data_IF_259312371678
#
_entry.id   IF_259312371678
#
_cell.length_a   1.000
_cell.length_b   1.000
_cell.length_c   1.000
_cell.angle_alpha   90.00
_cell.angle_beta   90.00
_cell.angle_gamma   90.00
#
_symmetry.space_group_name_H-M   'P 1'
#
loop_
_entity.id
_entity.type
_entity.pdbx_description
1 polymer ?
#
# COMPACT_ATOMS: atom_id res chain seq x y z
N UNK A 1 -10.06 31.57 14.00
CA UNK A 1 -10.67 30.32 13.45
C UNK A 1 -10.08 30.04 12.36
N UNK A 2 -10.37 28.56 11.78
CA UNK A 2 -9.82 28.11 10.19
C UNK A 2 -10.77 28.96 9.49
N UNK A 3 -9.93 29.57 8.02
CA UNK A 3 -10.30 30.46 7.55
C UNK A 3 -11.37 28.81 6.46
N UNK A 4 -11.79 29.97 5.69
CA UNK A 4 -13.18 29.62 4.44
C UNK A 4 -12.52 27.99 4.18
N UNK A 5 -11.32 28.64 3.25
CA UNK A 5 -10.47 27.32 2.30
C UNK A 5 -10.07 26.30 3.23
N UNK A 6 -9.80 26.40 4.57
CA UNK A 6 -9.24 25.12 5.03
C UNK A 6 -10.54 24.35 5.62
N UNK A 7 -11.84 24.98 5.42
CA UNK A 7 -12.35 24.37 5.82
C UNK A 7 -13.46 23.14 4.67
N UNK A 8 -12.96 23.94 3.14
CA UNK A 8 -13.46 23.40 2.03
C UNK A 8 -12.89 21.87 1.92
N UNK A 9 -11.39 22.47 2.20
CA UNK A 9 -10.55 21.43 1.90
C UNK A 9 -10.57 20.16 2.37
N UNK A 10 -10.45 20.65 3.96
CA UNK A 10 -10.77 19.61 5.12
C UNK A 10 -12.25 18.52 4.45
N UNK A 11 -13.24 18.82 4.14
CA UNK A 11 -14.72 18.32 3.77
C UNK A 11 -13.93 17.50 2.07
N UNK A 12 -13.14 18.01 1.02
CA UNK A 12 -12.22 17.58 0.20
C UNK A 12 -11.75 16.28 0.45
N UNK A 13 -10.83 16.66 1.63
CA UNK A 13 -10.33 15.37 1.68
C UNK A 13 -11.34 14.25 2.96
N UNK A 14 -12.40 14.83 3.45
CA UNK A 14 -13.48 13.55 4.03
C UNK A 14 -13.94 13.00 3.12
N UNK A 15 -13.89 13.69 1.83
CA UNK A 15 -14.97 12.88 0.78
C UNK A 15 -14.02 12.06 0.29
N UNK A 16 -12.79 12.19 0.00
CA UNK A 16 -11.83 11.52 -1.48
C UNK A 16 -11.55 10.11 -0.90
N UNK A 17 -10.62 10.52 0.50
CA UNK A 17 -10.15 9.43 0.95
C UNK A 17 -10.83 8.54 2.38
N UNK A 18 -11.93 9.28 2.71
CA UNK A 18 -13.08 8.74 3.52
C UNK A 18 -12.39 8.36 4.54
N UNK A 19 -11.68 9.15 5.10
CA UNK A 19 -10.91 8.98 6.85
C UNK A 19 -11.84 9.37 7.57
N UNK A 20 -12.05 9.12 8.78
CA UNK A 20 -12.91 9.72 10.05
C UNK A 20 -12.12 11.26 10.24
N UNK A 21 -13.14 12.00 10.66
CA UNK A 21 -12.56 13.51 10.85
C UNK A 21 -11.71 13.50 11.92
N UNK A 22 -12.07 12.59 12.67
CA UNK A 22 -10.81 12.38 14.11
C UNK A 22 -9.76 12.31 13.85
N UNK A 23 -9.03 11.13 12.97
CA UNK A 23 -7.90 10.73 12.37
C UNK A 23 -7.54 11.90 11.27
N UNK A 24 -8.30 12.76 10.50
CA UNK A 24 -7.54 13.52 10.11
C UNK A 24 -7.20 15.39 10.62
N UNK A 25 -7.95 15.14 11.71
CA UNK A 25 -7.40 16.41 12.36
C UNK A 25 -6.25 16.40 13.08
N UNK A 26 -6.17 14.59 13.29
CA UNK A 26 -4.94 14.22 14.39
C UNK A 26 -3.83 14.68 13.60
N UNK A 27 -3.48 14.34 12.17
CA UNK A 27 -2.69 14.38 11.00
C UNK A 27 -2.56 15.73 10.39
N UNK A 28 -3.05 16.78 11.21
CA UNK A 28 -3.03 18.06 10.76
C UNK A 28 -1.95 18.58 11.87
N UNK A 29 -0.82 19.04 10.74
CA UNK A 29 0.23 19.69 10.91
C UNK A 29 0.28 21.22 10.31
N UNK A 30 0.70 22.20 11.40
CA UNK A 30 0.53 23.18 11.37
C UNK A 30 -0.77 24.28 10.14
N UNK A 31 -1.89 23.61 10.62
CA UNK A 31 -3.04 23.32 9.63
C UNK A 31 -3.33 22.77 8.39
N UNK A 32 -2.02 22.07 8.40
CA UNK A 32 -1.70 21.28 7.10
C UNK A 32 -1.70 19.56 6.95
N UNK A 33 -2.22 19.29 5.95
CA UNK A 33 -2.61 17.72 6.18
C UNK A 33 -0.88 17.38 5.04
N UNK A 34 -0.21 16.95 5.39
CA UNK A 34 1.12 16.67 4.28
C UNK A 34 0.84 14.78 4.21
N UNK A 35 0.37 14.38 3.14
CA UNK A 35 0.32 13.37 2.75
C UNK A 35 1.41 12.99 2.08
N UNK A 36 2.35 13.13 1.55
CA UNK A 36 3.43 12.92 1.20
C UNK A 36 4.57 12.72 1.98
N UNK A 37 5.12 11.46 2.19
CA UNK A 37 5.93 11.67 3.73
C UNK A 37 7.71 11.94 2.49
N UNK A 38 8.53 12.90 3.16
CA UNK A 38 9.84 13.05 2.73
C UNK A 38 10.59 11.99 3.19
N UNK A 39 10.60 11.00 3.87
CA UNK A 39 11.27 9.90 4.14
C UNK A 39 11.57 9.00 3.22
N UNK A 40 12.96 8.88 2.76
CA UNK A 40 12.91 8.01 1.63
C UNK A 40 12.99 5.74 1.99
N UNK A 41 12.96 5.75 3.01
CA UNK A 41 12.90 4.66 3.38
C UNK A 41 11.33 4.31 3.26
N UNK A 42 10.68 4.93 4.46
CA UNK A 42 9.01 4.85 4.08
C UNK A 42 8.67 5.25 2.74
N UNK A 43 8.82 6.30 1.67
CA UNK A 43 8.67 6.06 0.51
C UNK A 43 9.05 4.93 -0.36
N UNK A 44 10.04 4.47 -0.27
CA UNK A 44 10.45 3.03 -0.58
C UNK A 44 9.51 1.61 0.09
N UNK A 45 8.69 1.71 0.73
CA UNK A 45 8.24 0.76 1.39
C UNK A 45 6.71 0.97 1.23
N UNK A 46 6.12 2.69 1.16
CA UNK A 46 4.67 2.34 0.66
C UNK A 46 4.35 2.70 -1.10
N UNK A 47 6.27 2.13 -1.80
CA UNK A 47 5.85 1.94 -3.15
C UNK A 47 5.92 0.35 -3.29
N UNK A 48 6.43 -0.39 -2.32
CA UNK A 48 6.45 -1.72 -2.37
C UNK A 48 5.33 -2.27 -2.13
N UNK A 49 4.66 -1.79 -0.93
CA UNK A 49 3.38 -1.98 -0.73
C UNK A 49 1.88 -1.53 -1.76
N UNK A 50 2.09 -0.67 -2.40
CA UNK A 50 1.63 -0.14 -4.12
C UNK A 50 1.88 -1.54 -4.93
N UNK A 51 2.54 -1.62 -4.98
CA UNK A 51 3.29 -2.74 -5.97
C UNK A 51 2.48 -3.83 -5.96
N UNK A 52 2.53 -4.81 -4.27
CA UNK A 52 2.02 -5.75 -3.79
C UNK A 52 0.29 -5.34 -3.87
N UNK A 53 -0.60 -4.56 -3.18
CA UNK A 53 -1.75 -4.56 -2.81
C UNK A 53 -2.56 -4.00 -4.47
N UNK A 54 -1.55 -3.52 -5.18
CA UNK A 54 -2.58 -3.34 -6.63
C UNK A 54 -1.87 -4.65 -7.91
N UNK A 55 -1.13 -5.15 -7.56
CA UNK A 55 -0.54 -6.16 -8.27
C UNK A 55 -1.91 -6.89 -9.03
N UNK A 56 -1.51 -6.89 -10.47
CA UNK A 56 -2.79 -7.74 -11.82
C UNK A 56 -2.72 -9.32 -11.20
N UNK A 57 -1.78 -9.58 -10.87
CA UNK A 57 -1.04 -11.23 -10.97
C UNK A 57 -1.87 -12.02 -9.79
N UNK A 58 -2.28 -13.14 -9.60
CA UNK A 58 -2.61 -13.87 -8.47
C UNK A 58 -1.22 -14.52 -7.44
N UNK A 59 -0.30 -13.79 -8.10
CA UNK A 59 1.12 -14.27 -7.74
C UNK A 59 2.11 -13.00 -7.57
N UNK A 60 2.73 -12.71 -6.65
CA UNK A 60 3.78 -11.79 -6.55
C UNK A 60 4.69 -12.64 -6.47
N UNK A 61 5.99 -11.94 -8.15
CA UNK A 61 7.00 -12.68 -8.05
C UNK A 61 7.70 -13.02 -6.91
N UNK A 62 7.17 -12.39 -5.66
CA UNK A 62 8.31 -13.54 -4.57
C UNK A 62 7.11 -14.31 -2.95
N UNK A 63 5.52 -14.22 -3.71
CA UNK A 63 4.67 -15.06 -3.36
C UNK A 63 4.31 -15.92 -3.67
N UNK A 64 5.05 -17.00 -3.79
CA UNK A 64 3.86 -18.17 -4.57
C UNK A 64 3.14 -19.29 -3.89
N UNK A 65 2.41 -19.01 -2.79
CA UNK A 65 1.73 -19.19 -1.84
C UNK A 65 -0.02 -19.46 -3.15
N UNK A 66 -0.11 -20.55 -3.01
CA UNK A 66 -1.30 -20.90 -3.68
C UNK A 66 -2.58 -20.84 -3.12
N UNK A 67 -3.54 -20.28 -3.84
CA UNK A 67 -4.92 -20.12 -3.21
C UNK A 67 -4.83 -18.69 -2.59
N UNK A 68 -4.29 -17.53 -2.30
CA UNK A 68 -4.18 -16.78 -1.97
C UNK A 68 -3.82 -15.64 -3.12
N UNK A 69 -4.63 -13.73 -2.67
CA UNK A 69 -3.96 -12.97 -3.64
C UNK A 69 -3.79 -11.55 -2.85
N UNK A 70 -2.88 -10.77 -2.75
CA UNK A 70 -3.29 -9.86 -1.47
C UNK A 70 -4.50 -8.69 -2.17
N UNK A 71 -4.91 -9.06 -3.56
CA UNK A 71 -5.77 -8.41 -4.13
C UNK A 71 -7.11 -8.85 -3.04
N UNK A 72 -7.26 -10.08 -2.64
CA UNK A 72 -8.40 -10.73 -1.95
C UNK A 72 -8.23 -9.89 -0.51
N UNK A 73 -7.28 -9.19 -0.05
CA UNK A 73 -6.75 -8.68 1.03
C UNK A 73 -7.46 -6.89 0.72
N UNK A 74 -8.35 -6.61 0.10
CA UNK A 74 -8.92 -5.26 -0.38
C UNK A 74 -10.37 -5.44 0.38
N UNK A 75 -10.43 -6.12 0.55
CA UNK A 75 -11.88 -6.62 1.73
C UNK A 75 -11.88 -6.22 2.54
N UNK A 76 -10.90 -6.52 3.10
CA UNK A 76 -10.66 -5.96 4.59
C UNK A 76 -10.32 -4.02 4.75
N UNK A 77 -10.07 -3.74 3.91
CA UNK A 77 -9.39 -2.25 3.60
C UNK A 77 -10.58 -1.16 3.81
N UNK A 78 -10.06 -0.70 5.07
CA UNK A 78 -10.56 0.54 5.18
C UNK A 78 -10.84 1.88 4.47
N UNK A 79 -9.48 2.26 4.77
CA UNK A 79 -9.37 3.44 5.27
C UNK A 79 -7.45 3.70 5.16
N UNK A 80 -6.86 4.57 4.53
CA UNK A 80 -5.37 4.58 4.52
C UNK A 80 -5.53 6.21 4.93
N UNK A 81 -3.67 5.88 6.02
CA UNK A 81 -3.50 7.61 6.20
C UNK A 81 -2.43 7.64 6.74
N UNK A 82 -1.27 8.20 6.01
CA UNK A 82 -0.23 9.16 6.62
C UNK A 82 -0.25 9.01 7.94
N UNK A 83 0.72 8.69 8.79
CA UNK A 83 1.41 9.16 9.85
C UNK A 83 3.08 10.02 10.16
N UNK A 84 3.04 10.46 10.71
CA UNK A 84 4.56 11.09 11.20
C UNK A 84 5.59 10.40 10.48
N UNK A 85 5.53 9.33 11.21
CA UNK A 85 6.91 7.95 11.06
C UNK A 85 6.29 6.92 10.57
N UNK A 86 5.10 6.27 9.79
CA UNK A 86 4.82 5.33 9.51
C UNK A 86 3.25 5.88 8.59
N UNK A 87 3.22 4.68 7.74
CA UNK A 87 1.41 4.63 6.98
C UNK A 87 0.32 3.54 7.94
N UNK A 88 -0.37 4.58 8.02
CA UNK A 88 -1.44 3.98 8.92
C UNK A 88 -2.36 3.14 7.65
N UNK A 89 -3.13 2.00 8.08
CA UNK A 89 -4.15 0.99 7.08
C UNK A 89 -5.43 0.60 7.99
N UNK A 90 -6.42 1.31 8.40
CA UNK A 90 -7.83 0.54 9.02
C UNK A 90 -7.83 -0.72 8.10
N UNK A 91 -8.37 -1.33 8.95
CA UNK A 91 -8.55 -2.84 8.55
C UNK A 91 -9.97 -3.85 9.49
N UNK A 92 -10.42 -4.52 9.09
CA UNK A 92 -11.33 -4.96 9.55
C UNK A 92 -11.08 -6.41 10.59
N UNK A 93 -9.65 -6.78 10.27
CA UNK A 93 -9.09 -7.86 10.81
C UNK A 93 -7.66 -7.76 10.31
N UNK A 94 -7.29 -6.89 11.82
CA UNK A 94 -5.46 -6.52 11.55
C UNK A 94 -5.02 -8.48 11.82
N UNK A 95 -5.07 -8.69 12.35
CA UNK A 95 -4.18 -10.47 12.77
C UNK A 95 -4.01 -10.80 10.95
N UNK A 96 -4.76 -10.85 10.71
CA UNK A 96 -4.98 -11.68 9.67
C UNK A 96 -4.68 -11.23 8.03
N UNK A 97 -4.56 -9.94 7.76
CA UNK A 97 -4.20 -8.74 6.99
C UNK A 97 -2.21 -9.10 7.36
N UNK A 98 -1.94 -9.13 8.64
CA UNK A 98 -0.56 -9.02 9.06
C UNK A 98 0.02 -10.54 8.81
N UNK A 99 -0.89 -11.73 8.80
CA UNK A 99 -0.71 -13.06 8.73
C UNK A 99 -0.18 -13.37 7.01
N UNK A 100 -1.24 -12.43 6.29
CA UNK A 100 -0.62 -12.34 4.67
C UNK A 100 0.42 -11.74 4.55
N UNK A 101 0.64 -10.97 5.18
CA UNK A 101 2.10 -9.54 4.52
C UNK A 101 3.51 -10.46 5.52
N UNK A 102 3.17 -11.29 6.52
CA UNK A 102 4.39 -11.50 7.11
C UNK A 102 5.10 -12.71 6.55
N UNK A 103 6.57 -12.77 6.38
CA UNK A 103 7.31 -13.00 5.64
C UNK A 103 7.54 -14.52 6.27
N UNK A 104 6.43 -15.99 5.19
CA UNK A 104 7.29 -17.34 5.80
C UNK A 104 8.11 -17.83 4.26
N UNK A 105 8.02 -19.44 4.52
CA UNK A 105 8.82 -20.06 4.02
C UNK A 105 8.18 -21.40 3.54
N UNK A 106 8.36 -22.39 2.88
CA UNK A 106 8.08 -23.30 2.67
C UNK A 106 8.85 -24.60 1.88
N UNK A 107 9.21 -25.45 2.30
CA UNK A 107 10.03 -26.42 1.48
C UNK A 107 8.90 -27.83 1.36
N UNK A 108 8.75 -27.98 -0.35
CA UNK A 108 8.31 -28.19 -0.78
C UNK A 108 8.73 -30.18 -0.48
N UNK A 109 8.23 -30.90 -0.91
CA UNK A 109 8.81 -32.48 -1.26
C UNK A 109 9.57 -32.30 -1.72
N UNK A 110 9.50 -31.94 -2.92
CA UNK A 110 10.66 -32.36 -4.24
C UNK A 110 12.10 -31.51 -3.78
N UNK A 111 12.07 -30.31 -2.56
CA UNK A 111 13.03 -29.67 -1.94
C UNK A 111 13.03 -28.39 -2.45
N UNK A 112 11.87 -28.15 -3.35
CA UNK A 112 11.73 -26.60 -3.53
C UNK A 112 11.33 -26.01 -2.66
N UNK A 113 12.66 -24.68 -2.52
CA UNK A 113 11.78 -23.38 -1.69
C UNK A 113 11.02 -22.61 -2.05
N UNK A 114 9.99 -22.04 -1.02
CA UNK A 114 9.45 -21.25 -1.68
C UNK A 114 9.05 -20.07 -0.95
N UNK A 115 8.76 -18.56 -0.98
CA UNK A 115 8.87 -17.77 -0.23
C UNK A 115 7.34 -17.11 -0.48
N UNK A 116 6.45 -17.05 0.99
CA UNK A 116 5.40 -16.00 1.25
C UNK A 116 5.10 -15.06 1.74
N UNK A 117 4.58 -13.80 0.99
CA UNK A 117 4.86 -12.60 2.28
C UNK A 117 5.26 -11.58 1.94
N UNK A 118 5.67 -10.43 2.88
CA UNK A 118 6.87 -9.13 2.12
C UNK A 118 7.76 -9.52 2.77
N UNK A 119 9.40 -9.72 2.02
CA UNK A 119 10.67 -9.99 2.96
C UNK A 119 11.10 -9.57 3.27
N UNK A 120 11.44 -9.12 4.49
CA UNK A 120 12.34 -8.18 5.49
C UNK A 120 11.22 -7.69 6.06
N UNK A 121 9.58 -8.02 6.18
CA UNK A 121 8.74 -7.33 7.26
C UNK A 121 8.73 -8.42 8.52
N UNK A 122 8.52 -7.84 9.75
CA UNK A 122 9.21 -7.77 11.12
C UNK A 122 7.48 -7.14 11.54
N UNK A 123 7.04 -7.96 13.27
CA UNK A 123 6.51 -7.39 13.79
C UNK A 123 7.08 -6.77 14.88
N UNK A 124 7.03 -5.41 14.84
CA UNK A 124 7.83 -4.44 15.82
C UNK A 124 7.28 -4.60 16.85
N UNK A 125 5.61 -4.53 17.27
CA UNK A 125 5.07 -4.32 18.51
C UNK A 125 3.17 -4.95 18.22
N UNK A 126 2.90 -5.34 19.17
CA UNK A 126 1.17 -5.46 18.99
C UNK A 126 0.94 -4.49 19.58
N UNK A 127 -0.23 -3.84 20.06
CA UNK A 127 -1.04 -3.29 20.96
C UNK A 127 -2.32 -3.23 20.46
N UNK A 128 -3.72 -3.21 21.12
CA UNK A 128 -5.22 -3.18 21.69
C UNK A 128 -5.73 -2.86 20.51
N UNK A 129 -5.05 -2.19 19.39
CA UNK A 129 -6.00 -1.99 18.33
C UNK A 129 -5.06 -1.70 17.33
N UNK A 130 -3.89 -2.27 16.88
CA UNK A 130 -3.36 -2.39 15.81
C UNK A 130 -1.68 -3.89 15.99
N UNK A 131 -1.72 -4.17 14.69
CA UNK A 131 -0.27 -4.69 14.48
C UNK A 131 0.92 -3.49 14.00
N UNK A 132 1.66 -3.70 14.77
CA UNK A 132 2.67 -2.78 14.00
C UNK A 132 4.12 -3.02 13.54
N UNK A 133 4.16 -2.82 12.03
CA UNK A 133 4.69 -4.07 10.97
C UNK A 133 6.03 -2.92 10.85
N UNK A 134 7.53 -3.47 10.94
CA UNK A 134 8.52 -2.94 10.57
C UNK A 134 9.23 -3.62 9.24
N UNK A 135 9.35 -2.67 8.35
CA UNK A 135 10.44 -3.48 6.90
C UNK A 135 11.81 -2.95 7.18
N UNK A 136 12.42 -4.14 7.74
CA UNK A 136 13.76 -3.74 7.86
C UNK A 136 14.55 -3.52 6.66
N UNK A 137 14.81 -3.88 6.09
CA UNK A 137 15.44 -2.84 4.26
C UNK A 137 15.15 -1.58 4.06
N UNK A 138 14.36 -1.20 4.50
CA UNK A 138 13.80 0.46 3.85
C UNK A 138 13.83 1.32 5.35
N UNK A 139 13.29 0.47 6.20
CA UNK A 139 12.89 0.99 7.85
C UNK A 139 11.49 1.37 7.81
N UNK A 140 10.88 1.18 6.94
CA UNK A 140 9.32 1.62 6.91
C UNK A 140 8.69 0.95 7.84
N UNK A 141 7.73 2.07 8.09
CA UNK A 141 6.77 1.50 9.10
C UNK A 141 5.26 1.25 8.90
N UNK A 142 3.97 -0.14 9.32
CA UNK A 142 2.90 0.08 8.93
C UNK A 142 2.49 -0.45 10.15
N UNK A 143 1.27 0.70 10.39
CA UNK A 143 0.38 0.22 11.21
C UNK A 143 -1.12 -0.05 10.81
N UNK A 144 -1.25 -1.53 11.08
CA UNK A 144 -2.65 -1.97 10.83
C UNK A 144 -3.46 -2.27 11.63
N UNK A 145 -4.30 -1.01 11.53
CA UNK A 145 -5.63 -0.82 12.97
C UNK A 145 -6.44 -1.30 12.67
N UNK A 146 -6.82 -2.14 13.74
CA UNK A 146 -8.64 -2.83 13.24
C UNK A 146 -9.58 -1.82 14.01
N UNK A 147 -10.31 -1.89 13.12
CA UNK A 147 -11.57 -1.24 13.40
C UNK A 147 -12.36 -1.63 14.71
N UNK A 148 -12.24 -2.44 14.92
CA UNK A 148 -13.42 -2.69 16.24
C UNK A 148 -11.83 -3.26 17.48
N UNK A 149 -12.56 -2.57 18.76
CA UNK A 149 -11.53 -2.24 20.07
C UNK A 149 -11.26 -3.83 20.66
N UNK A 150 -9.93 -4.44 20.87
CA UNK A 150 -9.94 -5.27 21.71
C UNK A 150 -8.99 -5.13 22.99
N UNK A 151 -8.42 -6.37 23.25
CA UNK A 151 -7.71 -6.29 24.35
C UNK A 151 -6.38 -6.53 23.56
N UNK A 152 -5.48 -5.74 24.06
CA UNK A 152 -3.79 -6.39 23.97
C UNK A 152 -3.85 -8.12 23.85
N UNK A 153 -4.09 -8.71 24.45
CA UNK A 153 -4.31 -10.14 24.81
C UNK A 153 -4.91 -10.63 23.76
N UNK A 154 -5.79 -10.06 23.25
CA UNK A 154 -7.25 -11.11 22.31
C UNK A 154 -6.07 -10.71 20.80
N UNK A 155 -5.51 -9.27 20.57
CA UNK A 155 -5.02 -9.23 20.07
C UNK A 155 -3.74 -10.11 19.47
N UNK A 156 -3.51 -10.44 20.44
CA UNK A 156 -1.95 -11.42 20.77
C UNK A 156 -2.27 -12.56 19.92
N UNK A 157 -3.88 -13.11 21.16
CA UNK A 157 -4.19 -14.59 20.63
C UNK A 157 -5.05 -14.81 19.39
N UNK A 158 -5.49 -13.96 18.55
CA UNK A 158 -5.77 -13.78 17.40
C UNK A 158 -4.70 -13.76 16.40
N UNK A 159 -3.56 -12.86 16.46
CA UNK A 159 -2.17 -13.23 15.82
C UNK A 159 -1.66 -14.74 15.61
N UNK A 160 -1.66 -15.28 16.61
CA UNK A 160 -1.18 -16.27 17.16
C UNK A 160 -1.86 -17.49 16.35
N UNK A 161 -3.41 -17.31 16.60
CA UNK A 161 -4.18 -18.11 15.58
C UNK A 161 -3.81 -18.13 14.52
N UNK A 162 -3.86 -16.59 13.64
CA UNK A 162 -3.94 -16.50 12.35
C UNK A 162 -2.52 -17.43 11.53
N UNK A 163 -1.51 -16.80 12.70
CA UNK A 163 0.26 -17.61 12.28
C UNK A 163 0.46 -18.89 12.88
N UNK A 164 -0.28 -19.56 13.64
CA UNK A 164 0.66 -20.88 14.16
C UNK A 164 0.05 -21.60 13.47
N UNK A 165 -0.81 -21.94 11.85
CA UNK A 165 -1.06 -22.75 11.36
C UNK A 165 0.08 -23.12 10.26
N UNK A 166 1.23 -21.86 10.50
CA UNK A 166 1.94 -21.85 9.72
C UNK A 166 3.24 -22.66 10.34
N UNK A 167 3.56 -22.59 11.72
CA UNK A 167 4.53 -22.83 12.06
C UNK A 167 4.35 -24.60 11.88
N UNK A 168 5.10 -25.28 10.74
CA UNK A 168 5.33 -26.77 10.85
C UNK A 168 6.79 -26.80 10.35
N UNK A 169 7.76 -28.33 10.62
CA UNK A 169 8.76 -28.47 10.22
C UNK A 169 9.40 -27.83 9.25
N UNK A 170 8.68 -27.82 7.86
CA UNK A 170 8.12 -27.61 6.64
C UNK A 170 8.35 -25.90 6.32
N UNK A 171 7.64 -25.38 7.69
CA UNK A 171 7.26 -23.98 7.27
C UNK A 171 8.17 -23.07 8.06
N UNK A 172 9.08 -22.16 7.51
CA UNK A 172 9.86 -21.82 8.75
C UNK A 172 9.33 -20.31 8.82
N UNK A 173 9.22 -19.46 9.88
CA UNK A 173 8.55 -18.36 9.90
C UNK A 173 10.04 -17.10 10.58
N UNK A 174 9.89 -16.36 9.90
CA UNK A 174 10.92 -14.88 10.01
C UNK A 174 10.58 -13.50 10.70
N UNK A 175 9.39 -13.58 10.73
CA UNK A 175 9.26 -12.33 11.38
C UNK A 175 9.42 -11.42 12.49
N UNK A 176 10.02 -12.49 13.16
CA UNK A 176 10.10 -13.06 14.96
C UNK A 176 12.00 -12.53 14.79
N UNK A 177 12.75 -12.66 13.82
CA UNK A 177 14.02 -12.52 13.59
C UNK A 177 14.52 -10.92 13.46
N UNK A 178 15.99 -10.37 13.87
CA UNK A 178 16.14 -9.35 13.76
C UNK A 178 16.95 -8.80 12.45
N UNK A 179 17.44 -9.73 12.02
CA UNK A 179 17.90 -9.86 10.46
C UNK A 179 17.22 -10.37 9.59
N UNK A 180 17.66 -9.95 7.75
CA UNK A 180 16.91 -10.78 6.66
C UNK A 180 17.72 -11.97 6.90
N UNK A 181 17.40 -13.42 5.88
CA UNK A 181 17.89 -14.42 5.29
C UNK A 181 18.37 -14.56 4.09
N UNK A 182 19.73 -14.79 3.73
CA UNK A 182 20.26 -14.73 2.36
C UNK A 182 18.58 -14.70 1.05
N UNK A 183 17.31 -15.19 1.90
CA UNK A 183 16.92 -16.02 0.48
C UNK A 183 15.99 -14.40 0.62
N UNK A 184 15.83 -13.88 1.70
CA UNK A 184 14.78 -12.46 1.53
C UNK A 184 16.10 -11.67 0.96
N UNK A 185 17.16 -11.53 1.24
CA UNK A 185 18.38 -10.65 0.38
C UNK A 185 18.27 -10.92 -1.03
N UNK A 186 17.67 -12.08 -1.62
CA UNK A 186 17.92 -12.22 -2.96
C UNK A 186 16.43 -10.96 -3.38
N UNK A 187 15.33 -11.05 -2.46
CA UNK A 187 14.26 -10.60 -3.34
C UNK A 187 14.90 -8.48 -3.49
N UNK A 188 16.03 -8.23 -3.01
CA UNK A 188 16.06 -6.67 -2.67
C UNK A 188 16.17 -5.73 -3.91
N UNK A 189 16.19 -6.74 -5.50
CA UNK A 189 15.52 -5.68 -6.24
C UNK A 189 14.47 -5.30 -6.04
N UNK A 190 13.33 -5.48 -5.20
CA UNK A 190 12.24 -5.11 -5.36
C UNK A 190 11.80 -3.97 -4.72
N UNK A 191 12.57 -3.92 -3.32
CA UNK A 191 12.49 -3.01 -3.08
C UNK A 191 13.73 -1.86 -3.17
N UNK A 192 14.46 -2.15 -3.95
CA UNK A 192 15.18 -0.68 -4.29
C UNK A 192 14.70 0.66 -4.70
N UNK A 193 15.18 1.87 -4.50
CA UNK A 193 14.63 2.72 -4.98
C UNK A 193 14.79 2.82 -6.73
N UNK A 194 13.60 3.44 -7.42
CA UNK A 194 13.64 3.32 -8.19
C UNK A 194 13.10 5.01 -8.75
N UNK A 195 13.00 5.82 -10.01
CA UNK A 195 13.13 6.48 -10.06
C UNK A 195 11.49 7.06 -10.17
N UNK A 196 10.69 5.98 -10.15
CA UNK A 196 9.21 6.16 -10.05
C UNK A 196 8.28 5.96 -8.31
N UNK A 197 9.64 5.74 -7.58
CA UNK A 197 9.26 5.37 -6.18
C UNK A 197 8.72 6.56 -5.39
N UNK A 198 8.83 7.64 -5.61
CA UNK A 198 7.64 9.02 -5.02
C UNK A 198 6.57 8.91 -5.42
N UNK A 199 6.11 8.11 -7.06
CA UNK A 199 5.31 8.57 -7.72
C UNK A 199 4.37 7.36 -7.19
N UNK A 200 4.81 5.95 -6.93
CA UNK A 200 4.28 5.14 -6.26
C UNK A 200 3.79 5.47 -5.06
N UNK A 201 4.76 6.01 -4.28
CA UNK A 201 4.77 6.20 -2.95
C UNK A 201 3.23 7.00 -2.51
N UNK A 202 3.36 8.21 -3.71
CA UNK A 202 2.09 9.16 -3.38
C UNK A 202 0.57 8.47 -3.98
N UNK A 203 0.64 7.32 -4.80
CA UNK A 203 -0.45 6.89 -5.17
C UNK A 203 -0.55 5.66 -4.01
N UNK A 204 0.02 4.98 -3.32
CA UNK A 204 -0.10 4.24 -2.05
C UNK A 204 -1.11 5.09 -0.74
N UNK A 205 -0.91 5.85 -0.71
CA UNK A 205 -1.14 7.16 0.40
C UNK A 205 -2.80 7.09 -0.21
N UNK A 206 -2.70 7.48 -1.18
CA UNK A 206 -4.22 7.66 -1.66
C UNK A 206 -5.22 6.08 -2.01
N UNK A 207 -4.59 4.84 -1.99
CA UNK A 207 -5.61 3.89 -1.71
C UNK A 207 -6.85 3.65 -1.50
N UNK A 208 -7.60 4.29 -0.57
CA UNK A 208 -8.35 4.29 -0.07
C UNK A 208 -9.51 4.81 -1.35
N UNK A 209 -8.87 5.83 -2.46
CA UNK A 209 -9.75 6.45 -3.12
C UNK A 209 -10.09 5.31 -4.13
N UNK A 210 -9.18 4.33 -4.50
CA UNK A 210 -9.25 3.21 -5.47
C UNK A 210 -9.92 2.55 -4.95
N UNK A 211 -10.02 2.10 -3.51
CA UNK A 211 -10.80 1.04 -3.13
C UNK A 211 -12.12 1.23 -2.64
N UNK A 212 -12.35 2.50 -2.31
CA UNK A 212 -13.85 2.58 -1.82
C UNK A 212 -14.53 3.38 -3.10
N UNK A 213 -14.10 4.38 -3.71
CA UNK A 213 -14.92 5.02 -5.02
C UNK A 213 -14.56 4.43 -6.80
N UNK A 214 -14.00 3.15 -6.34
CA UNK A 214 -13.79 2.89 -7.94
C UNK A 214 -13.69 1.15 -7.43
N UNK A 215 -14.61 0.46 -7.42
CA UNK A 215 -14.95 -0.56 -6.72
C UNK A 215 -13.68 -1.64 -6.99
N UNK A 216 -12.59 -1.38 -6.14
CA UNK A 216 -10.94 -2.18 -6.16
C UNK A 216 -10.98 -2.85 -7.56
N UNK A 217 -11.41 -2.01 -8.67
CA UNK A 217 -10.71 -2.48 -10.07
C UNK A 217 -9.60 -2.22 -10.42
N UNK A 218 -8.71 -1.36 -9.80
CA UNK A 218 -7.90 -0.85 -10.21
C UNK A 218 -6.13 -1.61 -9.82
N UNK A 219 -5.81 -1.98 -10.84
CA UNK A 219 -4.69 -2.70 -11.08
C UNK A 219 -3.23 -2.38 -11.58
N UNK A 220 -2.57 -2.97 -11.45
CA UNK A 220 -0.37 -2.55 -12.00
C UNK A 220 -0.66 -3.38 -12.86
N UNK A 221 -0.65 -2.93 -14.18
CA UNK A 221 -0.39 -3.76 -15.01
C UNK A 221 1.44 -3.37 -16.25
N UNK A 222 2.01 -3.94 -17.10
CA UNK A 222 3.01 -3.39 -17.44
C UNK A 222 2.43 -2.55 -18.71
N UNK A 223 3.14 -1.79 -18.29
CA UNK A 223 2.78 -0.24 -19.68
C UNK A 223 2.98 -0.75 -20.54
N UNK A 224 2.10 -0.18 -22.34
CA UNK A 224 2.61 -0.25 -23.39
C UNK A 224 3.19 0.42 -23.92
N UNK A 225 3.86 1.77 -23.76
CA UNK A 225 4.20 2.61 -24.35
C UNK A 225 6.27 2.48 -23.50
N UNK A 226 7.13 2.31 -24.38
CA UNK A 226 7.96 1.93 -24.32
C UNK A 226 8.88 3.60 -23.31
N UNK A 227 8.24 4.45 -22.78
CA UNK A 227 8.57 6.09 -22.15
C UNK A 227 8.12 5.37 -20.42
N UNK A 228 6.98 4.46 -20.14
CA UNK A 228 6.84 4.07 -18.85
C UNK A 228 6.90 2.94 -18.92
N UNK A 229 6.91 2.63 -17.40
CA UNK A 229 7.17 1.12 -17.00
C UNK A 229 5.86 0.37 -16.67
N UNK A 230 5.25 1.29 -16.59
CA UNK A 230 3.73 0.58 -15.46
C UNK A 230 2.70 1.18 -15.76
N UNK A 231 1.29 1.01 -16.22
CA UNK A 231 0.10 1.58 -16.38
C UNK A 231 -0.53 0.77 -15.07
N UNK A 232 -1.36 2.03 -14.50
CA UNK A 232 -2.73 1.93 -13.48
C UNK A 232 -3.99 1.90 -14.34
N UNK A 233 -4.16 0.49 -14.24
CA UNK A 233 -5.82 0.14 -15.03
C UNK A 233 -6.93 0.01 -14.41
N UNK A 234 -8.29 0.27 -14.67
CA UNK A 234 -9.14 0.45 -13.68
C UNK A 234 -10.47 0.28 -14.34
N UNK A 235 -11.18 -0.48 -14.26
CA UNK A 235 -12.35 -0.93 -15.17
C UNK A 235 -13.50 -0.40 -14.98
N UNK A 236 -14.18 0.17 -14.08
CA UNK A 236 -15.31 1.35 -13.71
C UNK A 236 -14.76 2.52 -12.74
N UNK A 237 -15.76 3.76 -13.00
CA UNK A 237 -15.77 4.94 -12.24
C UNK A 237 -14.85 5.95 -13.54
N UNK A 238 -14.11 7.10 -13.28
CA UNK A 238 -13.64 8.41 -13.96
C UNK A 238 -12.87 8.23 -14.86
N UNK A 239 -12.79 9.00 -16.01
CA UNK A 239 -12.09 8.77 -17.09
C UNK A 239 -10.69 9.12 -16.40
N UNK A 240 -9.37 8.67 -17.05
CA UNK A 240 -8.24 8.76 -17.28
C UNK A 240 -7.44 10.38 -16.90
N UNK A 241 -8.55 10.85 -17.38
CA UNK A 241 -8.82 13.00 -17.20
C UNK A 241 -9.18 13.43 -15.67
N UNK A 242 -10.08 12.86 -15.14
CA UNK A 242 -10.61 12.93 -14.15
C UNK A 242 -10.05 12.59 -13.03
N UNK A 243 -9.51 11.33 -13.04
CA UNK A 243 -8.30 10.67 -12.52
C UNK A 243 -7.12 11.85 -11.99
N UNK A 244 -6.72 11.98 -13.25
CA UNK A 244 -4.90 13.24 -13.11
C UNK A 244 -5.63 14.68 -12.73
N UNK A 245 -6.57 14.86 -13.25
CA UNK A 245 -6.96 16.12 -12.25
C UNK A 245 -7.38 16.28 -10.70
N UNK A 246 -7.77 14.92 -10.41
CA UNK A 246 -7.90 14.14 -8.64
C UNK A 246 -6.47 14.56 -8.62
N UNK A 247 -5.40 13.69 -9.24
CA UNK A 247 -4.25 13.51 -8.60
C UNK A 247 -3.23 14.84 -8.63
N UNK A 248 -3.64 15.98 -8.87
CA UNK A 248 -2.72 17.40 -9.22
C UNK A 248 -3.40 18.09 -8.70
N UNK A 249 -4.72 18.15 -8.69
CA UNK A 249 -5.00 19.54 -8.79
C UNK A 249 -6.35 19.47 -7.39
N UNK A 250 -6.67 18.61 -6.83
CA UNK A 250 -7.44 18.55 -5.78
C UNK A 250 -6.50 18.51 -4.55
N UNK A 251 -7.20 18.28 -3.40
CA UNK A 251 -6.95 18.63 -2.03
C UNK A 251 -5.90 17.24 -1.31
N UNK A 252 -6.19 15.85 -2.87
CA UNK A 252 -4.97 15.02 -2.35
C UNK A 252 -4.29 15.04 -3.23
N UNK A 253 -3.86 16.01 -4.24
CA UNK A 253 -2.80 15.79 -4.87
C UNK A 253 -1.44 15.59 -4.51
N UNK A 254 -1.01 14.87 -5.44
CA UNK A 254 0.17 14.33 -5.16
C UNK A 254 1.26 15.65 -5.64
N UNK A 255 2.19 15.84 -4.39
CA UNK A 255 3.11 16.76 -4.29
C UNK A 255 3.82 16.99 -5.69
N UNK A 256 3.83 17.83 -6.57
CA UNK A 256 5.00 17.83 -7.52
C UNK A 256 4.39 17.26 -8.89
N UNK A 257 3.33 16.50 -9.00
CA UNK A 257 2.94 16.03 -10.09
C UNK A 257 2.33 16.52 -10.97
N UNK A 258 2.70 16.12 -12.38
CA UNK A 258 1.97 16.67 -13.45
C UNK A 258 1.16 15.43 -14.45
N UNK A 259 0.09 16.06 -14.78
CA UNK A 259 -1.03 15.45 -15.37
C UNK A 259 -0.70 15.84 -17.18
N UNK A 260 -0.43 14.83 -17.72
CA UNK A 260 -0.61 14.94 -19.36
C UNK A 260 -1.49 14.16 -19.91
N UNK A 261 -2.69 15.04 -20.96
CA UNK A 261 -3.30 14.17 -22.14
C UNK A 261 -2.68 13.43 -22.88
N UNK A 262 -2.78 12.26 -23.77
CA UNK A 262 -2.19 11.96 -24.86
C UNK A 262 -2.99 12.33 -26.19
N UNK A 263 -2.69 13.26 -26.98
CA UNK A 263 -2.97 13.80 -28.18
C UNK A 263 -4.06 12.69 -28.73
N UNK A 264 -3.39 11.32 -29.34
CA UNK A 264 -4.50 10.24 -29.58
C UNK A 264 -5.37 9.82 -29.37
N UNK A 265 -6.50 10.68 -28.87
CA UNK A 265 -7.61 10.07 -28.70
C UNK A 265 -8.08 9.11 -27.88
N UNK A 266 -7.02 8.18 -27.42
CA UNK A 266 -7.37 6.68 -26.63
C UNK A 266 -7.67 7.63 -24.87
N UNK A 267 -8.55 6.80 -24.14
CA UNK A 267 -8.57 7.37 -22.32
C UNK A 267 -7.31 6.87 -21.81
N UNK A 268 -6.59 7.07 -22.12
CA UNK A 268 -5.08 7.42 -21.70
C UNK A 268 -3.93 8.22 -21.38
N UNK A 269 -3.83 8.41 -20.35
CA UNK A 269 -3.44 9.57 -19.98
C UNK A 269 -1.98 8.98 -18.83
N UNK A 270 -1.26 10.43 -18.76
CA UNK A 270 0.41 10.34 -18.52
C UNK A 270 0.62 10.90 -17.16
N UNK A 271 0.83 10.01 -15.80
CA UNK A 271 0.90 11.20 -14.50
C UNK A 271 2.63 10.76 -14.19
N UNK A 272 3.45 12.41 -14.35
CA UNK A 272 4.44 12.31 -13.99
C UNK A 272 4.84 12.86 -12.83
N UNK A 273 6.05 12.72 -12.86
CA UNK A 273 6.55 13.50 -11.25
C UNK A 273 8.26 13.41 -11.95
N UNK A 274 8.82 14.39 -12.11
CA UNK A 274 10.23 14.59 -12.36
C UNK A 274 10.34 13.57 -13.73
N UNK A 275 11.76 12.59 -13.46
CA UNK A 275 11.69 11.96 -14.62
C UNK A 275 10.90 10.87 -14.33
N UNK A 276 9.92 10.73 -13.41
CA UNK A 276 8.84 9.28 -13.69
C UNK A 276 7.70 9.32 -14.60
N UNK A 277 7.04 8.46 -14.69
CA UNK A 277 5.94 8.54 -15.35
C UNK A 277 5.36 6.81 -15.02
N UNK A 278 3.99 7.54 -14.65
CA UNK A 278 2.93 5.85 -14.89
C UNK A 278 1.65 6.32 -16.11
N UNK A 279 1.44 5.51 -16.57
CA UNK A 279 0.37 5.20 -17.74
C UNK A 279 -0.81 5.60 -16.60
N UNK A 280 -2.15 6.02 -16.88
CA UNK A 280 -3.39 5.82 -16.29
C UNK A 280 -4.52 5.17 -17.54
N UNK A 281 -4.87 4.08 -17.43
CA UNK A 281 -5.75 4.05 -18.49
C UNK A 281 -7.20 2.94 -17.84
N UNK A 282 -8.15 3.77 -18.61
CA UNK A 282 -9.35 3.03 -18.45
C UNK A 282 -9.76 1.93 -19.47
N UNK A 283 -10.42 0.34 -18.71
CA UNK A 283 -10.59 -0.56 -19.25
C UNK A 283 -11.81 -0.48 -19.63
N UNK A 284 -12.46 -0.73 -21.00
CA UNK A 284 -13.50 -1.49 -20.85
C UNK A 284 -13.75 -2.68 -20.42
#
# INVERSE_FOLDING_TARGET
MPHVNDRARLKQYLALMSVPQHVLRAAMVNGRIELDTKDAGQQRFQALLWDLLFSSGRSHPWDHRGGRSFRELAGYYEWVMPGPNQLTIQVSVAPRVAHYLLPTTATYADGSHVHFGVPGLRIERVSARAVHLLHLPTQGRLELRESHHGTVRLMHSRLRWETGSDETPENLTFWHTSGLTDAEESASPHWAPTPCTPLRSGLMVRASTWWRHWPHTAEIVPARRSNTTRCLTWRKGPSCAEVGDLLVNSAIRITDAVHGSDPDGLDVSVLRLGPAAIELARTS
#
